data_IF_575245883561
#
_entry.id   IF_575245883561
#
_cell.length_a   1.000
_cell.length_b   1.000
_cell.length_c   1.000
_cell.angle_alpha   90.00
_cell.angle_beta   90.00
_cell.angle_gamma   90.00
#
_symmetry.space_group_name_H-M   'P 1'
#
loop_
_entity.id
_entity.type
_entity.pdbx_description
1 polymer ?
#
# COMPACT_ATOMS: atom_id res chain seq x y z
N UNK A 1 -61.40 -33.48 -18.99
CA UNK A 1 -61.82 -31.98 -18.33
C UNK A 1 -61.63 -32.02 -17.32
N UNK A 2 -60.27 -31.07 -16.73
CA UNK A 2 -59.83 -30.40 -17.18
C UNK A 2 -57.99 -30.61 -17.25
N UNK A 3 -56.97 -30.98 -18.24
CA UNK A 3 -56.08 -30.25 -18.05
C UNK A 3 -55.78 -28.82 -18.67
N UNK A 4 -55.05 -28.54 -17.67
CA UNK A 4 -54.24 -26.73 -17.77
C UNK A 4 -52.98 -26.75 -17.96
N UNK A 5 -52.41 -26.38 -18.84
CA UNK A 5 -50.50 -26.27 -19.12
C UNK A 5 -49.85 -25.19 -18.27
N UNK A 6 -48.81 -25.80 -17.87
CA UNK A 6 -47.86 -25.09 -17.32
C UNK A 6 -47.12 -24.18 -18.26
N UNK A 7 -47.11 -22.66 -17.96
CA UNK A 7 -46.28 -22.01 -18.94
C UNK A 7 -45.32 -20.71 -17.70
N UNK A 8 -44.32 -21.25 -17.32
CA UNK A 8 -43.42 -19.97 -16.36
C UNK A 8 -42.53 -20.11 -17.33
N UNK A 9 -41.58 -18.96 -18.42
CA UNK A 9 -41.37 -18.28 -18.88
C UNK A 9 -40.87 -17.06 -17.51
N UNK A 10 -39.21 -17.25 -17.50
CA UNK A 10 -39.02 -16.30 -15.87
C UNK A 10 -37.01 -16.32 -16.13
N UNK A 11 -36.74 -16.08 -17.09
CA UNK A 11 -34.69 -15.42 -17.66
C UNK A 11 -34.91 -14.28 -16.44
N UNK A 12 -34.43 -15.12 -15.37
CA UNK A 12 -33.85 -13.82 -14.38
C UNK A 12 -32.95 -14.05 -13.43
N UNK A 13 -31.89 -14.73 -14.06
CA UNK A 13 -30.73 -15.07 -13.11
C UNK A 13 -29.35 -14.91 -13.29
N UNK A 14 -28.99 -14.37 -14.33
CA UNK A 14 -27.30 -13.52 -14.86
C UNK A 14 -26.96 -12.35 -13.76
N UNK A 15 -27.75 -11.39 -13.36
CA UNK A 15 -27.76 -10.54 -13.41
C UNK A 15 -27.17 -9.80 -12.01
N UNK A 16 -27.45 -10.54 -10.77
CA UNK A 16 -27.80 -10.56 -9.73
C UNK A 16 -26.43 -10.81 -8.47
N UNK A 17 -25.69 -11.80 -9.45
CA UNK A 17 -24.33 -11.82 -8.45
C UNK A 17 -23.16 -10.60 -8.73
N UNK A 18 -23.57 -9.84 -9.00
CA UNK A 18 -22.20 -8.49 -9.28
C UNK A 18 -22.85 -7.50 -8.61
N UNK A 19 -23.62 -7.36 -8.09
CA UNK A 19 -24.12 -6.06 -7.00
C UNK A 19 -24.37 -6.44 -5.64
N UNK A 20 -24.46 -8.15 -5.14
CA UNK A 20 -24.22 -8.53 -3.63
C UNK A 20 -22.67 -8.83 -3.55
N UNK A 21 -21.66 -8.26 -3.93
CA UNK A 21 -20.74 -8.08 -3.67
C UNK A 21 -20.03 -6.62 -2.97
N UNK A 22 -21.30 -5.45 -3.02
CA UNK A 22 -20.60 -4.30 -2.29
C UNK A 22 -21.62 -3.74 -1.64
N UNK A 23 -23.15 -4.49 -1.23
CA UNK A 23 -24.21 -3.90 -0.12
C UNK A 23 -23.46 -4.64 1.23
N UNK A 24 -23.05 -3.86 1.93
CA UNK A 24 -22.99 -3.87 3.61
C UNK A 24 -24.31 -3.97 3.87
N UNK A 25 -24.05 -4.63 5.01
CA UNK A 25 -25.04 -5.18 5.39
C UNK A 25 -25.02 -3.84 7.17
N UNK A 26 -25.42 -2.92 7.18
CA UNK A 26 -25.76 -1.77 8.05
C UNK A 26 -25.99 -2.05 9.11
N UNK A 27 -26.23 -3.26 9.55
CA UNK A 27 -26.58 -3.94 10.90
C UNK A 27 -25.73 -4.58 11.71
N UNK A 28 -24.22 -4.54 11.11
CA UNK A 28 -23.09 -5.65 11.50
C UNK A 28 -22.51 -3.84 12.87
N UNK A 29 -23.65 -4.20 13.92
CA UNK A 29 -23.30 -3.74 15.19
C UNK A 29 -21.56 -4.15 15.48
N UNK A 30 -20.91 -2.95 15.83
CA UNK A 30 -19.53 -2.93 16.24
C UNK A 30 -19.66 -4.12 17.12
N UNK A 31 -18.37 -4.97 17.10
CA UNK A 31 -18.28 -6.68 17.57
C UNK A 31 -17.46 -5.96 18.77
N UNK A 32 -17.76 -5.51 19.93
CA UNK A 32 -17.13 -5.34 21.09
C UNK A 32 -15.65 -6.80 21.60
N UNK A 33 -15.06 -6.84 20.71
CA UNK A 33 -13.76 -7.82 20.57
C UNK A 33 -12.76 -7.39 20.73
N UNK A 34 -12.53 -5.96 22.13
CA UNK A 34 -10.94 -5.76 22.97
C UNK A 34 -11.50 -6.09 24.09
N UNK A 35 -10.29 -7.24 24.42
CA UNK A 35 -10.34 -7.75 25.51
C UNK A 35 -11.28 -8.73 25.86
N UNK A 36 -11.48 -9.78 25.34
CA UNK A 36 -12.68 -10.94 26.43
C UNK A 36 -11.97 -12.29 25.71
N UNK A 37 -10.64 -12.83 26.86
CA UNK A 37 -11.12 -14.44 26.26
C UNK A 37 -11.94 -15.24 26.88
N UNK A 38 -12.77 -15.53 26.21
CA UNK A 38 -13.86 -16.68 26.70
C UNK A 38 -13.41 -18.14 25.36
N UNK A 39 -13.52 -19.07 26.46
CA UNK A 39 -12.20 -20.43 25.62
C UNK A 39 -13.25 -20.62 24.66
N UNK A 40 -13.00 -20.97 23.65
CA UNK A 40 -13.34 -21.37 22.27
C UNK A 40 -13.50 -23.02 22.60
N UNK A 41 -14.37 -24.19 22.20
CA UNK A 41 -14.31 -24.99 22.74
C UNK A 41 -13.51 -26.62 22.37
N UNK A 42 -13.21 -27.33 22.80
CA UNK A 42 -11.46 -28.00 22.87
C UNK A 42 -11.87 -29.22 21.41
N UNK A 43 -12.54 -28.83 20.22
CA UNK A 43 -12.79 -29.76 19.17
C UNK A 43 -12.64 -29.82 18.19
N UNK A 44 -11.30 -28.26 18.09
CA UNK A 44 -11.04 -27.92 16.46
C UNK A 44 -9.47 -28.44 16.09
N UNK A 45 -9.41 -29.65 16.56
CA UNK A 45 -7.82 -30.11 16.16
C UNK A 45 -7.26 -30.70 14.38
N UNK A 46 -8.86 -31.07 13.81
CA UNK A 46 -8.46 -31.43 12.55
C UNK A 46 -8.17 -30.92 11.28
N UNK A 47 -8.57 -29.63 11.45
CA UNK A 47 -8.74 -28.68 10.32
C UNK A 47 -7.24 -27.24 10.92
N UNK A 48 -6.43 -27.61 11.71
CA UNK A 48 -5.69 -26.32 12.24
C UNK A 48 -4.63 -26.76 11.07
N UNK A 49 -3.98 -27.65 10.46
CA UNK A 49 -3.35 -28.06 10.39
C UNK A 49 -2.71 -27.43 8.79
N UNK A 50 -3.83 -27.10 7.59
CA UNK A 50 -3.74 -26.73 6.59
C UNK A 50 -2.67 -25.34 6.17
N UNK A 51 -3.27 -24.00 7.09
CA UNK A 51 -2.47 -23.18 6.86
C UNK A 51 -1.21 -22.98 7.60
N UNK A 52 -0.76 -23.86 8.25
CA UNK A 52 0.35 -23.92 8.61
C UNK A 52 1.31 -24.11 7.67
N UNK A 53 1.02 -24.76 6.47
CA UNK A 53 1.69 -25.52 5.52
C UNK A 53 2.54 -24.77 4.97
N UNK A 54 2.05 -23.07 4.33
CA UNK A 54 2.30 -22.53 4.10
C UNK A 54 3.94 -21.81 4.76
N UNK A 55 3.87 -21.55 5.85
CA UNK A 55 4.66 -21.16 6.67
C UNK A 55 6.00 -22.08 6.64
N UNK A 56 6.01 -23.55 6.58
CA UNK A 56 6.79 -24.37 6.61
C UNK A 56 7.61 -24.72 5.08
N UNK A 57 6.90 -23.69 3.97
CA UNK A 57 7.51 -23.76 2.78
C UNK A 57 9.17 -23.09 2.37
N UNK A 58 10.65 -24.05 2.12
CA UNK A 58 11.52 -23.58 1.67
C UNK A 58 11.45 -21.63 1.14
N UNK A 59 10.47 -21.19 0.74
CA UNK A 59 10.38 -20.13 0.08
C UNK A 59 10.17 -19.18 1.00
N UNK A 60 9.70 -19.71 2.30
CA UNK A 60 9.23 -18.33 3.60
C UNK A 60 10.96 -17.81 4.16
N UNK A 61 11.40 -18.90 4.48
CA UNK A 61 13.15 -18.26 4.93
C UNK A 61 13.20 -16.92 3.75
N UNK A 62 13.57 -17.25 2.57
CA UNK A 62 14.13 -16.70 1.71
C UNK A 62 13.47 -15.08 2.00
N UNK A 63 12.07 -15.29 2.02
CA UNK A 63 11.20 -13.71 2.75
C UNK A 63 11.75 -12.83 3.31
N UNK A 64 11.60 -14.00 4.81
CA UNK A 64 12.35 -13.72 5.64
C UNK A 64 14.04 -12.34 5.81
N UNK A 65 14.61 -13.07 4.85
CA UNK A 65 15.88 -12.79 4.96
C UNK A 65 15.74 -10.95 3.75
N UNK A 66 14.96 -11.14 2.80
CA UNK A 66 14.84 -9.99 2.13
C UNK A 66 14.42 -9.01 2.58
N UNK A 67 13.67 -9.29 3.05
CA UNK A 67 12.31 -8.33 4.33
C UNK A 67 13.47 -7.69 5.23
N UNK A 68 14.58 -8.76 5.99
CA UNK A 68 15.10 -7.84 6.90
C UNK A 68 16.44 -7.14 6.65
N UNK A 69 17.40 -7.59 5.06
CA UNK A 69 18.09 -6.42 4.04
C UNK A 69 17.44 -5.24 3.75
N UNK A 70 15.40 -5.16 3.29
CA UNK A 70 15.24 -3.98 3.00
C UNK A 70 15.23 -3.14 4.08
N UNK A 71 14.63 -3.76 5.76
CA UNK A 71 14.54 -3.08 6.52
C UNK A 71 15.96 -2.58 7.10
N UNK A 72 16.69 -3.35 7.12
CA UNK A 72 18.50 -2.68 7.65
C UNK A 72 18.89 -1.41 6.49
N UNK A 73 18.61 -1.51 4.80
CA UNK A 73 18.79 -1.01 4.27
C UNK A 73 18.25 0.69 4.44
N UNK A 74 16.99 0.24 4.84
CA UNK A 74 16.03 1.68 5.17
C UNK A 74 15.79 1.95 6.51
N UNK A 75 17.10 1.32 7.21
CA UNK A 75 17.27 2.04 8.75
C UNK A 75 16.94 3.75 8.58
N UNK A 76 17.97 4.08 8.10
CA UNK A 76 18.27 5.38 8.48
C UNK A 76 17.30 6.51 8.02
N UNK A 77 16.19 5.84 7.59
CA UNK A 77 14.46 6.83 6.77
C UNK A 77 13.34 6.20 8.05
N UNK A 78 14.56 5.50 9.09
CA UNK A 78 13.83 5.31 10.19
C UNK A 78 11.68 4.08 9.49
N UNK A 79 12.66 3.66 8.88
CA UNK A 79 10.80 2.86 8.15
C UNK A 79 10.18 2.00 9.28
N UNK A 80 9.96 2.16 10.61
CA UNK A 80 9.52 1.29 11.31
C UNK A 80 8.70 0.46 10.90
N UNK A 81 7.32 0.56 10.20
CA UNK A 81 6.54 -0.38 9.54
C UNK A 81 7.67 -1.87 9.14
N UNK A 82 8.59 -1.32 7.87
CA UNK A 82 9.16 -2.59 6.93
C UNK A 82 9.67 -3.25 8.77
N UNK A 83 10.30 -2.47 9.41
CA UNK A 83 11.11 -3.02 10.67
C UNK A 83 9.72 -4.07 11.66
N UNK A 84 8.81 -3.41 11.52
CA UNK A 84 7.93 -4.56 12.56
C UNK A 84 7.66 -5.48 11.87
N UNK A 85 6.58 -5.50 10.01
CA UNK A 85 6.63 -6.62 9.37
C UNK A 85 7.88 -7.54 9.32
N UNK A 86 8.96 -7.51 9.33
CA UNK A 86 10.47 -8.34 9.50
C UNK A 86 10.50 -8.72 10.56
N UNK A 87 9.89 -8.38 11.62
CA UNK A 87 9.87 -8.68 13.29
C UNK A 87 8.52 -10.24 13.23
N UNK A 88 7.51 -9.91 12.36
CA UNK A 88 6.31 -10.30 12.90
C UNK A 88 6.55 -11.56 12.19
N UNK A 89 6.97 -11.24 10.98
CA UNK A 89 7.45 -12.42 10.06
C UNK A 89 8.70 -12.93 10.63
N UNK A 90 9.31 -13.02 11.01
CA UNK A 90 10.33 -13.70 12.10
C UNK A 90 9.91 -14.28 13.09
N UNK A 91 9.15 -13.80 13.64
CA UNK A 91 8.41 -14.36 14.95
C UNK A 91 7.49 -15.64 14.32
N UNK A 92 6.94 -15.62 13.28
CA UNK A 92 6.04 -16.26 12.71
C UNK A 92 7.05 -17.35 12.14
N UNK A 93 7.98 -17.37 11.39
CA UNK A 93 8.81 -18.56 11.16
C UNK A 93 9.32 -19.26 12.85
N UNK A 94 9.64 -18.73 13.49
CA UNK A 94 10.22 -19.52 14.63
C UNK A 94 9.00 -19.90 15.49
N UNK A 95 7.91 -19.34 15.21
CA UNK A 95 6.58 -20.32 15.93
C UNK A 95 6.29 -21.54 14.90
N UNK A 96 6.34 -21.46 13.67
CA UNK A 96 6.05 -22.72 12.33
C UNK A 96 7.34 -23.55 12.62
N UNK A 97 8.50 -23.25 13.23
CA UNK A 97 9.49 -24.09 13.45
C UNK A 97 10.00 -24.98 14.45
N UNK A 98 9.17 -23.96 14.96
CA UNK A 98 8.57 -24.80 17.11
C UNK A 98 7.84 -25.72 16.97
N UNK A 99 6.89 -26.32 15.87
CA UNK A 99 5.89 -26.51 16.20
C UNK A 99 4.86 -25.87 17.12
N UNK A 100 4.53 -24.95 16.98
CA UNK A 100 3.56 -24.32 18.01
C UNK A 100 2.65 -23.76 17.14
N UNK A 101 1.38 -23.59 17.67
CA UNK A 101 -0.05 -23.38 16.62
C UNK A 101 0.66 -21.49 15.86
N UNK A 102 0.98 -21.10 14.87
CA UNK A 102 1.45 -20.38 13.63
C UNK A 102 0.69 -19.27 14.01
N UNK A 103 -0.62 -19.45 14.17
CA UNK A 103 -2.14 -18.46 14.40
C UNK A 103 -2.56 -18.39 15.58
N UNK A 104 -2.19 -19.21 16.74
CA UNK A 104 -1.68 -18.37 18.05
C UNK A 104 -0.81 -17.30 18.62
N UNK A 105 0.26 -17.38 17.34
CA UNK A 105 1.33 -16.43 17.95
C UNK A 105 1.06 -15.05 17.88
N UNK A 106 2.07 -14.35 18.60
CA UNK A 106 2.22 -12.89 18.26
C UNK A 106 2.73 -12.19 17.08
N UNK A 107 3.05 -12.98 16.05
CA UNK A 107 3.23 -12.80 14.88
C UNK A 107 2.12 -12.44 13.94
N UNK A 108 1.57 -13.37 13.83
CA UNK A 108 0.24 -13.23 12.42
C UNK A 108 -0.71 -11.73 12.98
N UNK A 109 -0.59 -11.84 14.72
CA UNK A 109 -1.47 -10.61 15.45
C UNK A 109 -0.91 -9.08 15.27
N UNK A 110 0.84 -9.22 15.01
CA UNK A 110 1.35 -8.41 14.88
C UNK A 110 1.24 -7.55 13.29
N UNK A 111 2.08 -8.45 12.54
CA UNK A 111 1.88 -8.13 11.39
C UNK A 111 0.46 -7.87 10.38
N UNK A 112 -0.65 -8.45 10.99
CA UNK A 112 -2.07 -7.79 11.38
C UNK A 112 -2.35 -5.98 11.92
N UNK A 113 -1.84 -6.07 12.51
CA UNK A 113 -1.63 -4.58 13.52
C UNK A 113 -0.93 -3.39 12.92
N UNK A 114 0.12 -4.18 12.22
CA UNK A 114 1.67 -3.47 11.36
C UNK A 114 0.69 -2.96 10.43
N UNK A 115 -0.33 -3.51 9.69
CA UNK A 115 -0.70 -3.36 8.53
C UNK A 115 -2.15 -2.47 8.48
N UNK A 116 -2.78 -2.35 9.73
CA UNK A 116 -3.77 -1.75 10.57
C UNK A 116 -3.07 -0.30 10.34
N UNK A 117 -2.25 -0.65 11.40
CA UNK A 117 -1.70 0.73 11.76
C UNK A 117 -1.26 1.88 10.36
N UNK A 118 -0.78 1.17 9.74
CA UNK A 118 -0.03 1.41 8.29
C UNK A 118 -1.56 2.25 7.13
N UNK A 119 -2.23 1.54 7.22
CA UNK A 119 -3.85 1.81 6.62
C UNK A 119 -4.31 3.31 7.13
N UNK A 120 -4.27 2.93 8.75
CA UNK A 120 -4.74 4.50 9.02
C UNK A 120 -3.67 5.62 8.49
N UNK A 121 -2.58 5.53 8.86
CA UNK A 121 -1.03 6.41 8.11
C UNK A 121 -1.47 7.03 7.01
N UNK A 122 -1.76 6.27 6.32
CA UNK A 122 -1.55 6.35 4.66
C UNK A 122 -3.36 7.41 4.87
N UNK A 123 -4.17 7.22 5.14
CA UNK A 123 -5.29 8.41 5.50
C UNK A 123 -4.63 9.44 5.86
N UNK A 124 -3.98 9.59 7.13
CA UNK A 124 -3.39 10.53 7.66
C UNK A 124 -2.61 11.52 6.94
N UNK A 125 -1.48 10.70 5.69
CA UNK A 125 -0.93 11.38 4.78
C UNK A 125 -1.15 11.57 3.15
N UNK A 126 -2.59 11.35 3.14
CA UNK A 126 -3.59 11.11 1.97
C UNK A 126 -4.31 12.94 2.47
N UNK A 127 -4.56 12.94 3.81
CA UNK A 127 -5.74 14.49 4.16
C UNK A 127 -4.21 15.51 3.98
N UNK A 128 -3.17 15.51 4.70
CA UNK A 128 -1.79 15.81 5.11
C UNK A 128 -1.74 16.84 3.73
N UNK A 129 -1.47 15.34 2.40
CA UNK A 129 -0.97 15.79 1.05
C UNK A 129 -2.17 16.76 0.60
N UNK A 130 -3.56 16.81 0.63
CA UNK A 130 -4.49 17.48 0.42
C UNK A 130 -4.78 18.99 0.38
N UNK A 131 -4.53 18.68 1.92
CA UNK A 131 -4.61 20.50 2.46
C UNK A 131 -3.20 20.84 2.09
N UNK A 132 -1.91 20.53 1.88
CA UNK A 132 -0.85 21.30 1.39
C UNK A 132 -1.22 22.06 -0.32
N UNK A 133 -1.89 20.50 -0.88
CA UNK A 133 -2.44 21.69 -2.36
C UNK A 133 -3.12 21.98 -2.35
N UNK A 134 -4.14 21.89 -1.62
CA UNK A 134 -5.23 23.47 -1.53
C UNK A 134 -4.70 24.25 -1.06
N UNK A 135 -3.42 24.68 -0.07
CA UNK A 135 -2.93 25.52 0.20
C UNK A 135 -1.89 26.39 -0.40
N UNK A 136 -1.27 25.21 -1.32
CA UNK A 136 -0.35 25.87 -2.73
C UNK A 136 -1.15 26.76 -4.08
N UNK A 137 -2.68 25.73 -4.33
CA UNK A 137 -3.52 26.28 -5.03
C UNK A 137 -3.96 27.40 -4.97
N UNK A 138 -4.13 27.71 -3.37
CA UNK A 138 -5.28 28.70 -2.89
C UNK A 138 -4.58 30.38 -2.76
N UNK A 139 -2.53 29.79 -2.11
CA UNK A 139 -1.68 31.15 -2.38
C UNK A 139 -1.17 31.80 -3.66
N UNK A 140 -1.14 30.83 -4.77
CA UNK A 140 -0.80 30.80 -6.25
C UNK A 140 -1.11 32.57 -6.99
N UNK A 141 -3.00 32.65 -6.91
CA UNK A 141 -3.39 33.55 -7.38
C UNK A 141 -2.70 34.96 -6.52
N UNK A 142 -2.81 34.92 -5.16
CA UNK A 142 -2.39 36.04 -4.06
C UNK A 142 -1.02 36.39 -4.59
N UNK A 143 -0.30 35.64 -5.37
CA UNK A 143 0.72 36.22 -5.24
C UNK A 143 1.31 37.46 -6.23
N UNK A 144 0.30 37.50 -7.36
CA UNK A 144 0.60 38.71 -8.10
C UNK A 144 -0.14 39.64 -7.59
N UNK A 145 -1.03 39.44 -6.58
CA UNK A 145 -1.80 40.54 -5.79
C UNK A 145 -0.66 41.68 -5.17
N UNK A 146 0.33 40.83 -4.74
CA UNK A 146 1.12 41.10 -3.72
C UNK A 146 2.30 41.78 -3.89
N UNK A 147 2.95 41.11 -5.52
CA UNK A 147 4.21 41.67 -5.77
C UNK A 147 4.26 42.96 -6.63
N UNK A 148 4.49 43.23 -6.42
CA UNK A 148 5.04 45.21 -6.91
C UNK A 148 5.64 44.58 -8.72
N UNK A 149 4.77 44.92 -9.38
CA UNK A 149 5.35 44.74 -10.50
C UNK A 149 6.37 45.63 -11.36
N UNK A 150 6.77 46.38 -10.63
CA UNK A 150 8.29 47.26 -10.44
C UNK A 150 9.61 46.33 -9.82
N UNK A 151 9.29 45.33 -9.23
CA UNK A 151 10.06 44.67 -8.42
C UNK A 151 11.07 43.54 -9.67
N UNK A 152 12.50 44.08 -9.97
CA UNK A 152 13.26 43.67 -10.63
C UNK A 152 13.76 41.88 -10.80
N UNK A 153 13.80 41.89 -9.00
CA UNK A 153 14.09 40.46 -8.40
C UNK A 153 13.26 39.66 -7.73
N UNK A 154 13.40 38.28 -7.99
CA UNK A 154 12.44 37.44 -6.67
C UNK A 154 12.74 37.94 -5.45
N UNK A 155 14.25 38.39 -5.19
CA UNK A 155 13.89 38.56 -3.88
C UNK A 155 14.13 40.00 -3.16
N UNK A 156 14.10 40.77 -3.96
CA UNK A 156 13.35 42.41 -3.51
C UNK A 156 12.09 42.07 -2.77
N UNK A 157 11.19 41.11 -3.08
CA UNK A 157 9.88 40.61 -2.30
C UNK A 157 10.43 39.56 -1.30
N UNK A 158 11.27 39.32 -1.22
CA UNK A 158 11.51 38.22 -0.06
C UNK A 158 12.90 38.59 0.70
N UNK A 159 13.15 39.63 1.43
CA UNK A 159 14.46 40.14 1.19
C UNK A 159 14.92 39.49 2.88
N UNK A 160 13.77 38.87 3.29
CA UNK A 160 14.49 38.48 5.06
C UNK A 160 15.10 36.91 5.22
N UNK A 161 14.73 36.04 4.22
CA UNK A 161 14.68 34.49 4.29
C UNK A 161 15.78 33.69 3.76
N UNK A 162 16.22 34.43 2.46
CA UNK A 162 17.14 33.40 2.02
C UNK A 162 18.31 34.71 1.62
N UNK A 163 19.75 34.40 1.84
CA UNK A 163 20.70 34.69 1.05
C UNK A 163 21.28 34.05 -0.10
N UNK A 164 20.94 33.88 -1.10
CA UNK A 164 21.26 32.97 -2.46
C UNK A 164 22.77 33.77 -2.65
N UNK A 165 23.80 32.95 -3.48
CA UNK A 165 24.96 33.66 -3.90
C UNK A 165 24.69 34.60 -5.51
N UNK A 166 25.11 35.30 -5.95
CA UNK A 166 25.08 36.16 -6.67
C UNK A 166 25.21 35.58 -8.02
N UNK A 167 25.74 34.85 -7.92
CA UNK A 167 25.67 33.48 -9.08
C UNK A 167 24.92 32.60 -9.68
N UNK A 168 24.02 32.07 -8.76
CA UNK A 168 23.25 31.45 -8.83
C UNK A 168 21.56 32.19 -9.30
N UNK A 169 21.75 33.43 -8.39
CA UNK A 169 21.04 34.62 -9.15
C UNK A 169 20.85 34.52 -10.35
N UNK A 170 22.26 35.06 -10.98
CA UNK A 170 22.42 35.63 -12.32
C UNK A 170 21.81 34.21 -13.51
N UNK A 171 22.71 33.07 -12.73
CA UNK A 171 22.17 31.36 -13.40
C UNK A 171 20.53 31.90 -13.54
N UNK A 172 19.48 31.51 -12.52
CA UNK A 172 17.83 31.68 -12.53
C UNK A 172 17.63 32.80 -13.35
N UNK A 173 18.05 33.97 -13.71
CA UNK A 173 17.46 35.27 -14.30
C UNK A 173 18.00 34.79 -15.94
N UNK A 174 18.78 34.37 -16.07
CA UNK A 174 19.53 33.65 -17.39
C UNK A 174 18.43 32.34 -17.68
N UNK A 175 18.66 31.48 -17.44
CA UNK A 175 17.42 30.64 -17.22
C UNK A 175 15.93 30.84 -17.55
N UNK A 176 15.08 31.70 -16.66
CA UNK A 176 13.90 32.51 -16.90
C UNK A 176 13.72 33.33 -18.21
N UNK A 177 15.02 34.20 -18.83
CA UNK A 177 15.11 34.73 -20.06
C UNK A 177 15.19 34.06 -21.47
N UNK A 178 16.05 32.81 -21.22
CA UNK A 178 15.90 31.90 -22.36
C UNK A 178 15.06 31.47 -22.91
N UNK A 179 13.53 30.29 -21.59
CA UNK A 179 12.98 29.36 -21.32
C UNK A 179 11.60 29.87 -21.73
N UNK A 180 11.51 30.96 -21.19
CA UNK A 180 10.02 31.60 -20.64
C UNK A 180 10.40 33.14 -20.91
N UNK A 181 10.52 33.29 -22.18
CA UNK A 181 10.97 35.28 -22.82
C UNK A 181 9.77 35.46 -22.64
N UNK A 182 9.51 36.68 -21.65
CA UNK A 182 8.08 37.45 -21.47
C UNK A 182 7.39 37.15 -20.11
N UNK A 183 7.48 36.30 -19.44
CA UNK A 183 7.02 36.27 -18.13
C UNK A 183 7.98 37.12 -16.94
N UNK A 184 7.49 37.49 -16.28
CA UNK A 184 7.80 37.98 -15.60
C UNK A 184 8.15 36.75 -14.03
N UNK A 185 9.07 37.34 -13.51
CA UNK A 185 9.49 35.65 -12.10
C UNK A 185 8.36 35.69 -11.32
N UNK A 186 7.64 36.74 -10.72
CA UNK A 186 6.39 36.40 -10.71
C UNK A 186 5.53 35.21 -10.80
N UNK A 187 5.26 35.50 -12.12
CA UNK A 187 5.12 34.79 -12.63
C UNK A 187 4.83 33.10 -12.61
N UNK A 188 6.41 32.95 -13.08
CA UNK A 188 7.42 31.96 -12.82
C UNK A 188 6.95 31.19 -11.90
N UNK A 189 7.46 31.72 -11.01
CA UNK A 189 6.84 31.19 -9.07
C UNK A 189 5.33 30.66 -8.73
N UNK A 190 4.37 31.46 -9.39
CA UNK A 190 3.17 31.26 -9.29
C UNK A 190 2.72 29.42 -10.23
N UNK A 191 3.24 29.67 -11.39
CA UNK A 191 3.13 28.42 -12.45
C UNK A 191 3.88 27.46 -11.59
N UNK A 192 5.08 27.68 -11.28
CA UNK A 192 5.52 26.50 -10.04
C UNK A 192 4.52 25.90 -8.89
N UNK A 193 4.44 26.90 -8.27
CA UNK A 193 3.23 26.75 -7.62
C UNK A 193 2.03 25.67 -7.43
N UNK A 194 1.24 26.43 -8.77
CA UNK A 194 0.19 25.88 -9.28
C UNK A 194 0.79 23.92 -9.52
N UNK A 195 1.84 24.15 -10.14
CA UNK A 195 1.70 22.97 -11.17
C UNK A 195 2.32 21.96 -10.05
N UNK A 196 3.04 22.27 -8.86
CA UNK A 196 3.73 21.21 -7.67
C UNK A 196 2.23 21.14 -6.47
N UNK A 197 1.35 22.11 -6.55
CA UNK A 197 -0.27 21.90 -5.60
C UNK A 197 -1.35 20.95 -6.98
N UNK A 198 -0.90 20.55 -8.15
CA UNK A 198 -1.57 19.79 -9.04
C UNK A 198 -0.74 17.99 -8.98
N UNK A 199 0.45 18.49 -8.42
CA UNK A 199 1.16 16.70 -8.54
C UNK A 199 0.92 16.32 -7.02
N UNK A 200 1.04 17.21 -6.42
CA UNK A 200 0.51 16.88 -4.82
C UNK A 200 -1.17 16.15 -4.69
N UNK A 201 -1.75 17.18 -5.69
CA UNK A 201 -3.18 16.74 -5.24
C UNK A 201 -3.55 14.85 -6.21
N UNK A 202 -2.27 14.93 -7.47
CA UNK A 202 -2.66 13.57 -7.71
C UNK A 202 -2.06 12.65 -6.86
N UNK A 203 -0.94 13.28 -6.56
CA UNK A 203 0.13 11.99 -5.80
C UNK A 203 -1.48 11.32 -4.76
N UNK A 204 -1.83 12.13 -3.55
CA UNK A 204 -2.59 11.91 -2.73
C UNK A 204 -4.02 11.18 -3.46
N UNK A 205 -4.38 11.52 -4.68
CA UNK A 205 -5.10 10.51 -5.30
C UNK A 205 -4.88 9.15 -5.56
N UNK A 206 -3.30 9.10 -6.48
CA UNK A 206 -2.79 7.66 -6.08
C UNK A 206 -2.48 7.15 -4.72
N UNK A 207 -2.07 7.75 -3.42
CA UNK A 207 -1.94 7.20 -2.22
C UNK A 207 -3.28 6.40 -2.09
N UNK A 208 -4.49 6.76 -2.28
CA UNK A 208 -5.65 7.19 -2.12
C UNK A 208 -6.16 5.61 -2.69
N UNK A 209 -5.86 5.43 -3.78
CA UNK A 209 -6.02 4.24 -4.77
C UNK A 209 -5.56 3.00 -4.19
N UNK A 210 -4.09 3.40 -3.94
CA UNK A 210 -3.53 2.55 -3.36
C UNK A 210 -3.67 1.42 -1.67
N UNK A 211 -4.02 2.72 -1.02
CA UNK A 211 -4.90 1.92 0.36
C UNK A 211 -6.11 1.67 -0.03
N UNK A 212 -7.23 1.87 -0.63
CA UNK A 212 -8.07 1.29 -0.94
C UNK A 212 -8.20 -0.28 -2.04
N UNK A 213 -7.52 -0.16 -2.54
CA UNK A 213 -7.08 -1.06 -3.55
C UNK A 213 -6.29 -2.04 -2.83
N UNK A 214 -5.04 -1.69 -1.88
CA UNK A 214 -4.10 -2.76 -1.66
C UNK A 214 -4.47 -2.76 0.12
N UNK A 215 -4.22 -1.85 0.71
CA UNK A 215 -3.67 -2.00 1.98
C UNK A 215 -5.12 -2.77 2.77
N UNK A 216 -6.17 -2.27 2.33
CA UNK A 216 -7.99 -2.56 2.62
C UNK A 216 -8.22 -4.09 2.47
N UNK A 217 -7.57 -4.69 1.29
CA UNK A 217 -7.84 -6.12 0.95
C UNK A 217 -6.88 -6.49 1.36
N UNK A 218 -5.77 -6.10 1.59
CA UNK A 218 -4.40 -7.13 2.81
C UNK A 218 -4.91 -6.70 4.19
N UNK A 219 -5.65 -5.83 4.91
CA UNK A 219 -5.73 -6.33 5.67
C UNK A 219 -7.14 -7.50 6.22
N UNK A 220 -7.68 -7.18 5.09
CA UNK A 220 -9.01 -7.95 5.00
C UNK A 220 -8.49 -9.79 4.97
N UNK A 221 -7.85 -9.89 4.02
CA UNK A 221 -7.04 -11.16 4.35
C UNK A 221 -6.11 -11.32 5.36
N UNK A 222 -5.26 -10.80 5.93
CA UNK A 222 -4.29 -10.82 7.03
C UNK A 222 -5.34 -11.06 8.01
N UNK A 223 -6.38 -10.71 8.46
CA UNK A 223 -7.59 -10.75 9.66
C UNK A 223 -8.05 -12.40 9.32
N UNK A 224 -8.86 -12.51 8.44
CA UNK A 224 -9.65 -13.66 7.94
C UNK A 224 -8.50 -15.00 7.81
N UNK A 225 -7.09 -14.21 7.48
CA UNK A 225 -5.86 -15.44 7.89
C UNK A 225 -5.92 -15.84 9.40
N UNK A 226 -5.76 -14.73 10.21
CA UNK A 226 -5.59 -15.16 11.96
C UNK A 226 -6.66 -16.16 12.23
N UNK A 227 -7.72 -15.27 11.95
CA UNK A 227 -9.26 -16.05 12.61
C UNK A 227 -9.58 -17.41 11.92
N UNK A 228 -9.39 -17.15 10.60
CA UNK A 228 -9.99 -18.45 9.57
C UNK A 228 -9.07 -19.37 9.29
N UNK A 229 -7.74 -19.22 9.85
CA UNK A 229 -6.99 -20.69 9.34
C UNK A 229 -7.24 -22.31 9.44
N UNK A 230 -7.93 -22.23 10.17
CA UNK A 230 -8.04 -23.73 10.60
C UNK A 230 -9.67 -24.21 9.78
N UNK A 231 -10.54 -23.09 9.25
CA UNK A 231 -11.64 -23.23 8.37
C UNK A 231 -11.55 -22.93 7.29
N UNK A 232 -10.00 -23.18 6.68
CA UNK A 232 -9.77 -22.91 5.16
C UNK A 232 -9.86 -20.96 4.64
N UNK A 233 -9.38 -20.73 3.78
CA UNK A 233 -8.95 -19.27 3.48
C UNK A 233 -10.16 -19.13 2.34
N UNK A 234 -10.69 -17.95 2.16
CA UNK A 234 -11.36 -17.55 1.21
C UNK A 234 -10.62 -17.52 -0.33
N UNK A 235 -10.51 -18.68 -0.96
CA UNK A 235 -9.58 -18.70 -2.17
C UNK A 235 -9.70 -17.46 -3.10
N UNK A 236 -11.20 -16.99 -3.42
CA UNK A 236 -11.15 -15.44 -3.82
C UNK A 236 -10.14 -14.62 -3.30
N UNK A 237 -10.17 -14.34 -1.99
CA UNK A 237 -9.47 -13.38 -1.60
C UNK A 237 -8.16 -13.28 -1.64
N UNK A 238 -7.66 -14.58 -1.49
CA UNK A 238 -6.22 -14.96 -1.52
C UNK A 238 -5.51 -14.50 -2.65
N UNK A 239 -6.75 -14.90 -4.09
CA UNK A 239 -5.94 -14.97 -5.43
C UNK A 239 -6.27 -13.16 -5.34
N UNK A 240 -7.15 -12.29 -5.08
CA UNK A 240 -6.44 -11.14 -5.05
C UNK A 240 -5.57 -10.26 -4.20
N UNK A 241 -4.77 -11.11 -3.23
CA UNK A 241 -3.74 -10.25 -2.36
C UNK A 241 -2.77 -10.95 -3.55
N UNK A 242 -2.66 -11.95 -4.11
CA UNK A 242 -1.57 -12.53 -5.02
C UNK A 242 -1.50 -11.54 -6.01
N UNK A 243 -2.46 -11.46 -6.79
CA UNK A 243 -2.07 -10.14 -8.12
C UNK A 243 -1.70 -8.71 -7.49
N UNK A 244 -2.05 -8.74 -6.25
CA UNK A 244 -1.65 -7.48 -5.49
C UNK A 244 0.26 -7.08 -5.72
N UNK A 245 -0.08 -8.56 -5.04
CA UNK A 245 1.59 -8.32 -4.61
C UNK A 245 2.26 -8.50 -5.82
N UNK A 246 1.78 -9.42 -6.56
CA UNK A 246 2.33 -9.18 -7.77
C UNK A 246 2.76 -7.55 -8.87
N UNK A 247 1.95 -7.34 -8.95
CA UNK A 247 1.74 -5.83 -9.30
C UNK A 247 2.73 -4.95 -8.70
N UNK A 248 3.14 -5.01 -7.49
CA UNK A 248 3.31 -3.81 -6.44
C UNK A 248 4.85 -4.98 -6.88
N UNK A 249 4.97 -6.01 -6.89
CA UNK A 249 6.83 -6.27 -7.18
C UNK A 249 6.65 -6.00 -8.26
N UNK A 250 6.27 -5.57 -9.52
CA UNK A 250 6.62 -5.07 -10.45
C UNK A 250 6.67 -3.67 -10.68
N UNK A 251 5.61 -3.05 -10.04
CA UNK A 251 5.99 -1.45 -10.04
C UNK A 251 7.28 -0.73 -9.13
N UNK A 252 7.63 -1.79 -7.88
CA UNK A 252 8.78 -2.08 -7.42
C UNK A 252 10.18 -2.35 -7.86
N UNK A 253 10.15 -2.76 -8.60
CA UNK A 253 11.35 -3.19 -9.75
C UNK A 253 11.33 -1.94 -10.82
N UNK A 254 10.30 -1.48 -11.17
CA UNK A 254 10.19 -0.33 -12.10
C UNK A 254 10.68 1.10 -11.07
N UNK A 255 10.44 1.38 -10.30
CA UNK A 255 11.07 2.13 -9.14
C UNK A 255 12.58 1.99 -8.74
N UNK A 256 12.97 0.98 -8.96
CA UNK A 256 14.19 0.59 -8.35
C UNK A 256 15.03 0.20 -9.62
N UNK A 257 14.52 0.54 -10.77
CA UNK A 257 15.44 0.85 -11.86
C UNK A 257 14.89 2.49 -12.76
N UNK A 258 14.55 3.07 -11.98
CA UNK A 258 14.63 4.31 -12.71
C UNK A 258 15.67 5.00 -11.08
N UNK A 259 16.19 4.61 -10.46
CA UNK A 259 17.08 4.42 -9.09
C UNK A 259 18.33 4.51 -10.01
N UNK A 260 18.69 3.43 -11.19
CA UNK A 260 19.76 3.04 -12.16
C UNK A 260 20.50 4.26 -12.76
N UNK A 261 19.25 5.20 -13.45
CA UNK A 261 19.64 6.48 -14.18
C UNK A 261 20.61 7.38 -13.52
N UNK A 262 20.12 7.42 -12.37
CA UNK A 262 20.78 8.41 -10.81
C UNK A 262 21.97 7.25 -10.59
N UNK A 263 22.90 8.10 -10.63
CA UNK A 263 24.55 7.52 -10.20
C UNK A 263 25.14 7.87 -8.90
N UNK A 264 24.21 8.17 -8.44
CA UNK A 264 24.47 8.83 -6.76
C UNK A 264 24.47 7.87 -5.78
N UNK A 265 24.77 7.55 -4.69
CA UNK A 265 25.62 6.34 -3.75
C UNK A 265 23.90 5.93 -3.20
N UNK A 266 22.59 6.99 -2.67
CA UNK A 266 21.98 7.07 -2.64
C UNK A 266 20.84 6.07 -3.40
N UNK A 267 21.14 6.50 -4.62
CA UNK A 267 20.34 5.32 -5.94
C UNK A 267 20.85 4.02 -5.40
N UNK A 268 21.90 3.64 -5.25
CA UNK A 268 22.12 2.50 -5.20
C UNK A 268 21.14 1.53 -3.92
N UNK A 269 21.63 2.36 -2.35
CA UNK A 269 20.35 1.87 -1.20
C UNK A 269 18.95 1.83 -1.72
N UNK A 270 18.39 2.94 -2.50
CA UNK A 270 17.24 2.80 -2.99
C UNK A 270 16.94 1.51 -3.70
N UNK A 271 18.01 1.50 -4.59
CA UNK A 271 17.64 0.09 -5.67
C UNK A 271 17.93 -0.97 -5.28
N UNK A 272 18.72 -1.16 -3.65
CA UNK A 272 18.52 -2.63 -3.29
C UNK A 272 17.64 -3.31 -2.40
N UNK A 273 17.34 -2.02 -1.86
CA UNK A 273 15.97 -1.74 -0.92
C UNK A 273 14.76 -2.36 -1.76
N UNK A 274 14.52 -1.89 -2.87
CA UNK A 274 12.85 -2.00 -3.63
C UNK A 274 13.01 -3.18 -4.28
N UNK A 275 14.76 -4.02 -4.99
CA UNK A 275 14.91 -5.05 -5.47
C UNK A 275 14.37 -6.12 -4.30
N UNK A 276 14.91 -6.17 -3.30
CA UNK A 276 15.08 -6.91 -2.14
C UNK A 276 13.43 -7.12 -1.54
N UNK A 277 12.82 -5.90 -1.44
CA UNK A 277 11.13 -5.58 -1.22
C UNK A 277 10.32 -6.05 -2.11
N UNK A 278 10.60 -5.90 -3.54
CA UNK A 278 9.82 -6.61 -4.87
C UNK A 278 9.89 -8.12 -5.07
N UNK A 279 11.15 -8.75 -4.68
CA UNK A 279 11.45 -10.06 -4.98
C UNK A 279 10.53 -10.75 -3.80
N UNK A 280 10.42 -10.32 -2.00
CA UNK A 280 10.00 -10.95 -1.26
C UNK A 280 8.41 -10.57 -1.66
N UNK A 281 7.57 -9.41 -2.39
CA UNK A 281 6.63 -9.43 -2.80
C UNK A 281 5.78 -10.56 -3.30
N UNK A 282 6.94 -10.70 -4.81
CA UNK A 282 6.68 -11.56 -5.73
C UNK A 282 6.67 -12.99 -5.23
N UNK A 283 7.74 -13.67 -3.88
CA UNK A 283 7.89 -14.96 -3.65
C UNK A 283 6.69 -14.75 -2.48
N UNK A 284 5.95 -13.71 -2.00
CA UNK A 284 4.69 -13.94 -0.91
C UNK A 284 3.44 -13.94 -2.02
N UNK A 285 3.60 -13.49 -3.30
CA UNK A 285 2.59 -14.59 -4.07
C UNK A 285 2.45 -15.73 -5.01
N UNK A 286 4.04 -16.28 -5.33
CA UNK A 286 4.07 -17.44 -5.21
C UNK A 286 3.72 -18.15 -4.19
N UNK A 287 4.14 -18.05 -3.14
CA UNK A 287 3.64 -18.77 -1.92
C UNK A 287 2.07 -18.58 -1.72
N UNK A 288 1.26 -17.90 -1.44
CA UNK A 288 -0.05 -18.07 -1.98
C UNK A 288 -0.70 -18.22 -2.60
N UNK A 289 -0.12 -18.38 -4.34
CA UNK A 289 -0.61 -19.27 -5.37
C UNK A 289 -0.33 -20.75 -4.93
N UNK A 290 0.67 -21.51 -4.42
CA UNK A 290 0.73 -22.78 -4.24
C UNK A 290 0.22 -23.19 -3.95
N UNK A 291 -0.59 -22.24 -2.34
CA UNK A 291 -1.55 -23.07 -1.43
C UNK A 291 -3.02 -23.35 -1.99
N UNK A 292 -3.10 -21.91 -3.32
CA UNK A 292 -4.16 -21.85 -3.71
C UNK A 292 -4.83 -23.36 -4.14
N UNK A 293 -3.54 -23.71 -5.22
CA UNK A 293 -3.25 -24.93 -5.86
C UNK A 293 -4.06 -25.70 -5.36
N UNK A 294 -3.06 -25.88 -4.31
CA UNK A 294 -2.82 -27.35 -3.38
C UNK A 294 -4.40 -27.49 -2.58
N UNK A 295 -5.39 -26.58 -2.17
CA UNK A 295 -6.79 -26.25 -1.88
C UNK A 295 -7.17 -27.27 -3.22
N UNK A 296 -7.58 -26.42 -4.42
CA UNK A 296 -8.36 -26.88 -5.39
C UNK A 296 -8.13 -28.61 -6.01
N UNK A 297 -6.72 -29.01 -6.29
CA UNK A 297 -5.95 -30.43 -6.88
C UNK A 297 -6.99 -31.03 -5.41
N UNK A 298 -7.38 -31.29 -3.68
CA UNK A 298 -8.08 -32.00 -3.13
C UNK A 298 -9.83 -31.60 -2.98
N UNK A 299 -10.46 -31.05 -3.88
CA UNK A 299 -11.89 -30.99 -3.91
C UNK A 299 -12.39 -32.01 -5.41
N UNK A 300 -11.22 -32.80 -5.84
CA UNK A 300 -11.87 -33.19 -7.41
C UNK A 300 -11.92 -34.89 -6.80
N UNK A 301 -11.47 -35.11 -5.40
CA UNK A 301 -11.67 -36.61 -4.80
C UNK A 301 -13.16 -37.19 -4.23
N UNK A 302 -14.54 -36.23 -3.69
CA UNK A 302 -15.11 -36.54 -3.55
C UNK A 302 -16.52 -37.02 -4.48
#
# INVERSE_FOLDING_TARGET
MNNQPDYNNGQDGQNSQFNSFWQNNPNQSAPNEFFGGAGAPNGYNAGAGRGSEIFKDKLFLPICILLSVAALINFPSFNILTILIAIGTWILYAAVRSNKNPFSTCGIKMISGTVKAQFILLWVAVAFLLILAIILLAIAPGIQSSIDPNADSLFDAFPDYITIDQETQNAVNQFISEFLPGMSIAQVFELFLFIAGIILAFAAIVLTVINLVFTRPLRAFLVSFGQNAPMGLPIARANYVRICLMVFAILQFISSASSLLSLSSDSITELISGVCTGVSMLLGSLLIGKYCMNQTGNTQTF
#
